data_IF_984174333187
#
_entry.id   IF_984174333187
#
_cell.length_a   1.000
_cell.length_b   1.000
_cell.length_c   1.000
_cell.angle_alpha   90.00
_cell.angle_beta   90.00
_cell.angle_gamma   90.00
#
_symmetry.space_group_name_H-M   'P 1'
#
loop_
_entity.id
_entity.type
_entity.pdbx_description
1 polymer ?
#
# COMPACT_ATOMS: atom_id res chain seq x y z
N UNK A 1 47.05 28.11 -10.82
CA UNK A 1 46.85 27.97 -10.87
C UNK A 1 46.62 27.10 -10.65
N UNK A 2 45.58 27.59 -10.85
CA UNK A 2 45.41 26.83 -11.07
C UNK A 2 45.22 25.94 -11.05
N UNK A 3 44.82 26.20 -11.01
CA UNK A 3 44.22 25.42 -10.87
C UNK A 3 43.59 24.65 -11.09
N UNK A 4 43.91 25.43 -11.08
CA UNK A 4 43.34 24.39 -10.82
C UNK A 4 42.45 23.90 -10.68
N UNK A 5 42.28 24.16 -11.00
CA UNK A 5 42.17 23.16 -10.45
C UNK A 5 41.01 22.91 -10.27
N UNK A 6 41.07 23.25 -10.58
CA UNK A 6 40.50 22.24 -10.73
C UNK A 6 39.49 21.69 -10.54
N UNK A 7 39.45 21.94 -10.38
CA UNK A 7 38.84 21.29 -10.49
C UNK A 7 37.80 20.82 -10.20
N UNK A 8 38.25 21.05 -10.62
CA UNK A 8 38.03 20.52 -10.51
C UNK A 8 37.11 19.54 -10.34
N UNK A 9 36.94 19.75 -10.42
CA UNK A 9 35.90 18.87 -10.31
C UNK A 9 35.51 18.36 -9.95
N UNK A 10 35.94 18.49 -9.82
CA UNK A 10 35.24 17.96 -9.84
C UNK A 10 34.61 17.68 -9.84
N UNK A 11 34.63 17.95 -9.82
CA UNK A 11 34.56 17.15 -9.89
C UNK A 11 33.74 17.12 -9.73
N UNK A 12 33.48 17.73 -10.11
CA UNK A 12 33.33 16.69 -9.34
C UNK A 12 32.16 15.89 -9.50
N UNK A 13 32.45 16.15 -9.18
CA UNK A 13 32.42 15.87 -9.00
C UNK A 13 31.19 15.29 -8.78
N UNK A 14 31.35 15.38 -8.56
CA UNK A 14 31.14 14.48 -8.65
C UNK A 14 30.79 14.27 -8.81
N UNK A 15 30.77 14.03 -8.68
CA UNK A 15 30.24 13.72 -8.10
C UNK A 15 29.84 13.03 -8.27
N UNK A 16 29.28 13.18 -8.19
CA UNK A 16 29.20 12.59 -8.33
C UNK A 16 28.80 11.93 -8.45
N UNK A 17 28.81 12.40 -8.21
CA UNK A 17 28.81 11.33 -8.49
C UNK A 17 28.15 11.21 -8.30
N UNK A 18 28.28 10.22 -7.92
CA UNK A 18 27.24 10.00 -8.12
C UNK A 18 27.54 9.27 -7.86
N UNK A 19 26.75 8.94 -7.99
CA UNK A 19 26.55 8.59 -7.43
C UNK A 19 26.28 8.09 -7.41
N UNK A 20 25.98 8.77 -7.37
CA UNK A 20 24.45 8.09 -6.71
C UNK A 20 23.48 7.99 -8.02
N UNK A 21 23.73 7.66 -8.42
CA UNK A 21 22.91 7.62 -9.26
C UNK A 21 22.46 6.46 -10.06
N UNK A 22 23.10 4.87 -9.51
CA UNK A 22 22.53 3.52 -10.28
C UNK A 22 21.97 3.01 -9.36
N UNK A 23 21.38 3.31 -8.43
CA UNK A 23 20.31 2.64 -7.55
C UNK A 23 18.81 2.90 -8.02
N UNK A 24 18.79 4.65 -8.40
CA UNK A 24 17.79 4.73 -8.98
C UNK A 24 17.78 4.34 -10.42
N UNK A 25 18.37 4.11 -11.36
CA UNK A 25 18.57 3.82 -12.01
C UNK A 25 17.91 1.72 -12.19
N UNK A 26 18.38 0.91 -11.40
CA UNK A 26 17.77 0.11 -10.88
C UNK A 26 16.40 0.15 -10.64
N UNK A 27 15.87 0.47 -9.51
CA UNK A 27 14.37 1.01 -9.32
C UNK A 27 13.69 1.35 -10.75
N UNK A 28 14.35 2.20 -11.79
CA UNK A 28 13.68 2.37 -13.18
C UNK A 28 13.89 1.04 -14.08
N UNK A 29 14.05 0.03 -13.40
CA UNK A 29 14.21 -0.83 -14.80
C UNK A 29 12.89 -1.46 -15.10
N UNK A 30 12.92 -1.48 -16.31
CA UNK A 30 11.48 -1.68 -17.27
C UNK A 30 10.87 -3.08 -16.40
N UNK A 31 11.82 -4.16 -16.28
CA UNK A 31 11.63 -5.28 -15.51
C UNK A 31 11.33 -5.48 -14.22
N UNK A 32 11.56 -4.80 -13.54
CA UNK A 32 10.82 -4.10 -11.86
C UNK A 32 10.04 -3.72 -12.17
N UNK A 33 9.74 -2.76 -13.39
CA UNK A 33 8.58 -1.92 -13.20
C UNK A 33 7.01 -2.60 -13.03
N UNK A 34 7.34 -3.61 -14.63
CA UNK A 34 6.25 -4.19 -14.84
C UNK A 34 6.25 -5.60 -13.87
N UNK A 35 7.27 -6.19 -13.07
CA UNK A 35 6.74 -6.83 -12.32
C UNK A 35 5.91 -6.21 -10.54
N UNK A 36 6.08 -4.67 -10.15
CA UNK A 36 5.57 -4.23 -9.73
C UNK A 36 4.05 -3.83 -10.10
N UNK A 37 3.82 -3.47 -11.29
CA UNK A 37 2.76 -3.17 -12.27
C UNK A 37 1.58 -5.04 -12.10
N UNK A 38 2.29 -5.84 -11.83
CA UNK A 38 1.78 -7.00 -12.15
C UNK A 38 1.59 -7.48 -10.34
N UNK A 39 2.40 -6.98 -9.23
CA UNK A 39 1.68 -7.75 -8.47
C UNK A 39 0.57 -6.65 -7.89
N UNK A 40 0.63 -5.14 -8.07
CA UNK A 40 -0.37 -4.57 -7.90
C UNK A 40 -1.61 -5.03 -8.96
N UNK A 41 -1.78 -5.37 -9.75
CA UNK A 41 -3.22 -6.05 -10.46
C UNK A 41 -3.40 -7.49 -10.05
N UNK A 42 -2.51 -7.99 -9.33
CA UNK A 42 -3.14 -9.30 -8.58
C UNK A 42 -4.07 -8.92 -7.40
N UNK A 43 -3.49 -7.60 -7.01
CA UNK A 43 -4.19 -7.45 -5.93
C UNK A 43 -5.34 -7.09 -6.10
N UNK A 44 -5.93 -6.02 -7.31
CA UNK A 44 -6.77 -5.52 -7.80
C UNK A 44 -8.05 -6.60 -8.26
N UNK A 45 -7.52 -7.87 -8.85
CA UNK A 45 -8.16 -8.95 -9.07
C UNK A 45 -8.15 -9.99 -8.86
N UNK A 46 -7.86 -9.88 -7.58
CA UNK A 46 -7.86 -10.82 -5.90
C UNK A 46 -7.30 -12.16 -6.52
N UNK A 47 -6.04 -12.27 -7.21
CA UNK A 47 -5.09 -13.85 -7.63
C UNK A 47 -4.53 -14.21 -6.07
N UNK A 48 -5.51 -14.50 -5.22
CA UNK A 48 -4.83 -14.68 -3.89
C UNK A 48 -3.74 -15.70 -3.80
N UNK A 49 -4.02 -16.65 -4.50
CA UNK A 49 -2.51 -17.76 -4.27
C UNK A 49 -1.32 -17.76 -5.03
N UNK A 50 -1.41 -16.41 -5.97
CA UNK A 50 -0.16 -16.23 -6.79
C UNK A 50 0.57 -14.61 -5.94
N UNK A 51 -0.68 -14.08 -5.32
CA UNK A 51 -0.15 -12.91 -4.79
C UNK A 51 0.59 -13.45 -3.37
N UNK A 52 -0.06 -14.33 -3.00
CA UNK A 52 0.95 -15.09 -1.27
C UNK A 52 2.02 -15.80 -1.29
N UNK A 53 2.27 -16.53 -2.76
CA UNK A 53 3.45 -16.96 -3.41
C UNK A 53 4.60 -15.87 -3.55
N UNK A 54 4.07 -14.84 -4.06
CA UNK A 54 4.93 -13.66 -4.33
C UNK A 54 5.09 -12.77 -2.89
N UNK A 55 4.73 -13.02 -2.20
CA UNK A 55 4.96 -12.59 -0.72
C UNK A 55 5.98 -13.47 -0.28
N UNK A 56 5.54 -14.65 -0.05
CA UNK A 56 5.98 -15.78 0.89
C UNK A 56 7.65 -15.81 -0.02
N UNK A 57 7.57 -15.26 -1.09
CA UNK A 57 8.95 -15.89 -1.61
C UNK A 57 9.75 -14.08 -1.83
N UNK A 58 9.10 -13.05 -1.13
CA UNK A 58 10.03 -11.74 -0.70
C UNK A 58 10.00 -10.30 -0.91
N UNK A 59 8.58 -10.90 -1.67
CA UNK A 59 7.68 -9.35 -2.20
C UNK A 59 7.17 -8.89 -0.94
N UNK A 60 7.85 -7.49 -0.62
CA UNK A 60 7.31 -6.75 0.65
C UNK A 60 5.84 -6.78 0.72
N UNK A 61 5.16 -6.86 2.20
CA UNK A 61 3.75 -7.34 1.59
C UNK A 61 3.32 -5.80 2.21
N UNK A 62 3.76 -4.85 2.60
CA UNK A 62 2.95 -3.39 2.79
C UNK A 62 3.87 -2.61 0.94
N UNK A 63 4.08 -2.63 0.56
CA UNK A 63 4.34 -2.33 -0.99
C UNK A 63 3.54 -1.32 -1.53
N UNK A 64 3.42 -0.54 -1.65
CA UNK A 64 2.49 0.49 -2.40
C UNK A 64 2.65 1.38 -3.59
N UNK A 65 1.43 1.49 -4.20
CA UNK A 65 2.00 1.91 -5.51
C UNK A 65 2.32 3.82 -5.49
N UNK A 66 2.22 4.53 -6.41
CA UNK A 66 2.40 5.74 -6.62
C UNK A 66 1.35 6.46 -5.77
N UNK A 67 0.51 5.97 -5.70
CA UNK A 67 -1.03 6.61 -4.86
C UNK A 67 -1.08 6.39 -3.33
N UNK A 68 0.27 5.78 -2.77
CA UNK A 68 0.25 5.44 -1.73
C UNK A 68 -0.66 3.90 -1.52
N UNK A 69 -1.52 3.38 -2.13
CA UNK A 69 -2.06 2.26 -1.80
C UNK A 69 -1.17 1.03 -2.05
N UNK A 70 -1.32 0.22 -0.95
CA UNK A 70 -0.67 -1.12 -0.37
C UNK A 70 -1.46 -1.90 -0.88
N UNK A 71 -1.08 -3.21 -0.88
CA UNK A 71 -1.67 -4.22 -1.97
C UNK A 71 -2.83 -4.77 -0.87
N UNK A 72 -2.95 -4.75 0.56
CA UNK A 72 -4.43 -4.76 1.25
C UNK A 72 -5.65 -3.80 0.59
N UNK A 73 -4.79 -2.69 0.18
CA UNK A 73 -5.75 -1.53 0.39
C UNK A 73 -6.66 -2.13 -1.42
N UNK A 74 -5.68 -2.18 -1.98
CA UNK A 74 -6.62 -2.31 -3.68
C UNK A 74 -7.04 -3.60 -3.62
N UNK A 75 -6.76 -4.82 -2.46
CA UNK A 75 -7.60 -5.95 -2.52
C UNK A 75 -9.07 -5.61 -1.77
N UNK A 76 -8.84 -4.67 -0.99
CA UNK A 76 -10.25 -4.17 0.15
C UNK A 76 -10.58 -3.67 -0.69
N UNK A 77 -10.65 -2.43 -1.79
CA UNK A 77 -11.45 -1.94 -2.83
C UNK A 77 -11.88 -2.62 -3.35
N UNK A 78 -11.40 -3.23 -3.73
CA UNK A 78 -11.84 -4.48 -5.08
C UNK A 78 -12.93 -5.82 -4.30
N UNK A 79 -13.08 -5.31 -2.99
CA UNK A 79 -13.96 -6.49 -2.94
C UNK A 79 -13.24 -8.00 -2.13
N UNK A 80 -12.24 -8.20 -2.29
CA UNK A 80 -11.15 -9.53 -2.40
C UNK A 80 -10.92 -9.86 -1.10
N UNK A 81 -11.98 -10.71 -0.26
CA UNK A 81 -11.34 -10.78 1.07
C UNK A 81 -10.74 -11.37 1.69
N UNK A 82 -10.85 -12.38 0.56
CA UNK A 82 -9.74 -13.48 0.29
C UNK A 82 -8.51 -13.26 0.60
N UNK A 83 -8.29 -12.34 -0.54
CA UNK A 83 -6.74 -11.81 -0.98
C UNK A 83 -6.70 -10.73 0.52
N UNK A 84 -7.54 -9.82 0.79
CA UNK A 84 -7.24 -9.45 2.45
C UNK A 84 -6.33 -9.94 3.49
N UNK A 85 -7.34 -11.55 3.80
CA UNK A 85 -6.88 -12.14 4.72
C UNK A 85 -5.64 -12.66 4.47
N UNK A 86 -5.36 -13.14 3.60
CA UNK A 86 -4.45 -13.68 3.03
C UNK A 86 -2.43 -12.71 3.26
N UNK A 87 -3.43 -11.49 2.61
CA UNK A 87 -1.92 -10.67 3.14
C UNK A 87 -2.16 -10.44 4.51
N UNK A 88 -3.01 -10.29 5.21
CA UNK A 88 -2.72 -9.47 6.76
C UNK A 88 -2.27 -10.79 7.68
N UNK A 89 -2.28 -12.30 7.11
CA UNK A 89 -2.29 -13.30 7.36
C UNK A 89 -0.54 -13.18 7.64
N UNK A 90 0.02 -12.37 6.64
CA UNK A 90 1.53 -12.19 6.31
C UNK A 90 1.84 -10.89 6.67
N UNK A 91 1.20 -10.28 7.56
CA UNK A 91 2.19 -9.23 8.20
C UNK A 91 1.43 -7.79 7.70
N UNK A 92 0.94 -7.65 6.71
CA UNK A 92 0.08 -6.69 6.19
C UNK A 92 -0.47 -5.58 7.29
N UNK A 93 0.08 -4.24 7.00
CA UNK A 93 -0.89 -3.16 8.08
C UNK A 93 -1.91 -3.10 7.90
N UNK A 94 -3.18 -3.06 8.38
CA UNK A 94 -4.52 -2.34 8.23
C UNK A 94 -4.88 -1.55 7.86
N UNK A 95 -3.81 -0.57 8.54
CA UNK A 95 -3.92 0.99 8.84
C UNK A 95 -3.41 1.73 7.96
N UNK A 96 -2.57 1.27 7.05
CA UNK A 96 -1.98 2.27 6.70
C UNK A 96 -2.65 2.89 5.38
N UNK A 97 -2.68 4.10 5.56
CA UNK A 97 -3.21 5.16 4.77
C UNK A 97 -2.55 5.41 3.27
N UNK A 98 -3.48 5.79 2.44
CA UNK A 98 -2.86 5.93 1.24
C UNK A 98 -2.64 6.94 1.31
N UNK A 99 -2.01 7.98 0.20
CA UNK A 99 -1.70 9.30 0.09
C UNK A 99 -2.67 10.38 0.13
N UNK A 100 -4.40 10.55 0.21
CA UNK A 100 -5.40 10.84 0.25
C UNK A 100 -5.69 10.70 1.45
N UNK A 101 -4.93 9.96 2.48
CA UNK A 101 -5.37 9.23 3.89
C UNK A 101 -6.83 8.05 4.46
N UNK A 102 -6.86 8.06 2.99
CA UNK A 102 -8.32 6.52 3.15
C UNK A 102 -6.96 5.41 3.76
N UNK A 103 -7.93 4.67 4.50
CA UNK A 103 -6.94 3.03 5.42
C UNK A 103 -8.10 2.41 4.64
N UNK A 104 -7.43 0.89 4.49
CA UNK A 104 -8.27 -0.33 3.52
C UNK A 104 -9.75 -0.66 4.70
N UNK A 105 -10.01 -0.18 5.14
CA UNK A 105 -11.24 -0.10 6.11
C UNK A 105 -12.58 0.92 5.67
N UNK A 106 -11.73 2.20 5.88
CA UNK A 106 -12.50 3.32 5.29
C UNK A 106 -12.63 2.93 4.16
N UNK A 107 -11.90 2.36 2.99
CA UNK A 107 -12.39 2.25 1.36
C UNK A 107 -13.39 0.90 1.52
N UNK A 108 -13.22 0.00 2.37
CA UNK A 108 -14.33 -0.87 2.13
C UNK A 108 -15.46 -0.61 3.08
N UNK A 109 -15.78 0.34 3.91
CA UNK A 109 -17.39 0.75 4.30
C UNK A 109 -17.35 1.86 3.15
N UNK A 110 -16.74 2.56 2.38
CA UNK A 110 -17.28 3.55 1.48
C UNK A 110 -17.77 3.03 0.36
N UNK A 111 -17.15 1.16 0.10
CA UNK A 111 -17.59 0.85 -1.37
C UNK A 111 -18.64 -0.59 -0.50
N UNK A 112 -19.12 -0.40 0.69
CA UNK A 112 -20.04 -1.59 1.28
C UNK A 112 -19.49 -3.07 0.94
N UNK A 113 -18.65 -3.25 1.12
CA UNK A 113 -18.15 -4.79 1.56
C UNK A 113 -17.85 -5.12 2.53
N UNK A 114 -18.89 -5.81 3.15
CA UNK A 114 -19.09 -6.67 4.31
C UNK A 114 -18.03 -7.37 4.48
N UNK A 115 -17.63 -8.24 3.42
CA UNK A 115 -16.60 -9.27 4.11
C UNK A 115 -15.32 -8.97 4.37
N UNK A 116 -15.05 -7.95 3.15
CA UNK A 116 -13.59 -7.15 3.52
C UNK A 116 -13.96 -6.54 4.66
N UNK A 117 -14.97 -6.00 5.16
CA UNK A 117 -14.81 -5.27 6.55
C UNK A 117 -14.67 -6.02 7.78
N UNK A 118 -14.81 -7.62 7.66
CA UNK A 118 -15.28 -8.13 8.83
C UNK A 118 -13.78 -8.83 8.50
N UNK A 119 -12.92 -9.02 7.48
CA UNK A 119 -11.59 -9.67 7.24
C UNK A 119 -10.62 -8.92 8.02
N UNK A 120 -11.13 -7.34 7.82
CA UNK A 120 -10.04 -6.26 8.32
C UNK A 120 -10.06 -5.93 9.90
N UNK A 121 -11.44 -6.23 10.26
CA UNK A 121 -11.37 -6.23 11.80
C UNK A 121 -10.99 -7.04 12.25
N UNK A 122 -10.94 -8.51 11.93
CA UNK A 122 -10.76 -9.65 12.39
C UNK A 122 -9.07 -9.73 12.49
N UNK A 123 -8.71 -9.12 11.84
CA UNK A 123 -7.15 -8.63 11.12
C UNK A 123 -6.61 -7.66 12.50
N UNK A 124 -7.22 -6.65 13.17
CA UNK A 124 -6.95 -5.56 14.09
C UNK A 124 -6.95 -4.71 13.24
N UNK A 125 -7.85 -4.42 12.25
CA UNK A 125 -7.88 -2.85 11.79
C UNK A 125 -9.01 -1.84 12.39
N UNK A 126 -7.99 -0.41 12.72
CA UNK A 126 -8.32 0.06 13.78
C UNK A 126 -9.90 1.31 12.92
N UNK A 127 -11.25 0.83 13.20
CA UNK A 127 -11.72 2.08 12.81
C UNK A 127 -11.78 3.71 12.73
N UNK A 128 -11.03 4.24 13.60
CA UNK A 128 -11.28 5.43 13.86
C UNK A 128 -9.60 6.02 12.95
N UNK A 129 -8.81 4.74 12.48
CA UNK A 129 -7.69 5.23 11.65
C UNK A 129 -7.91 6.19 10.44
N UNK A 130 -7.19 6.95 9.67
CA UNK A 130 -7.10 7.51 8.36
C UNK A 130 -8.29 8.63 8.76
N UNK A 131 -8.25 9.63 7.78
CA UNK A 131 -9.10 11.41 7.35
C UNK A 131 -9.70 10.79 6.06
N UNK A 132 -11.16 10.54 6.06
CA UNK A 132 -11.91 10.26 7.31
C UNK A 132 -11.49 8.47 7.52
N UNK A 133 -12.25 8.78 8.51
CA UNK A 133 -11.88 7.43 9.42
C UNK A 133 -13.07 6.27 8.58
N UNK A 134 -12.83 5.09 9.23
CA UNK A 134 -14.31 3.78 8.79
C UNK A 134 -15.30 4.52 9.31
N UNK A 135 -15.02 4.83 10.74
CA UNK A 135 -16.21 5.08 11.35
C UNK A 135 -16.59 6.72 10.87
N UNK A 136 -16.14 7.65 10.52
CA UNK A 136 -16.69 8.78 9.95
C UNK A 136 -17.41 8.41 8.76
N UNK A 137 -16.67 7.64 7.74
CA UNK A 137 -17.26 6.77 6.87
C UNK A 137 -18.58 6.62 6.71
N UNK A 138 -18.65 5.21 7.82
CA UNK A 138 -20.18 5.05 8.00
C UNK A 138 -21.21 6.00 8.32
N UNK A 139 -20.77 7.19 9.26
CA UNK A 139 -21.76 7.84 9.22
C UNK A 139 -21.99 8.73 8.17
N UNK A 140 -20.73 9.41 8.01
CA UNK A 140 -21.14 9.94 6.42
C UNK A 140 -22.62 9.41 5.79
N UNK A 141 -22.85 8.11 5.67
CA UNK A 141 -23.70 7.10 4.83
C UNK A 141 -24.49 6.78 5.59
N UNK A 142 -25.01 7.28 6.94
CA UNK A 142 -26.06 6.74 7.57
C UNK A 142 -25.54 4.79 7.70
N UNK A 143 -24.92 4.61 8.09
CA UNK A 143 -24.57 3.39 8.28
C UNK A 143 -24.57 2.25 9.57
N UNK A 144 -25.88 2.87 10.15
CA UNK A 144 -26.06 3.26 12.08
C UNK A 144 -25.35 1.37 12.33
N UNK A 145 -25.32 0.60 11.93
CA UNK A 145 -25.13 -1.02 11.97
C UNK A 145 -23.97 -0.76 12.09
N UNK A 146 -22.85 -0.63 11.26
CA UNK A 146 -21.59 -0.16 11.25
C UNK A 146 -20.81 0.77 12.27
N UNK A 147 -21.63 2.05 12.42
CA UNK A 147 -20.94 3.04 13.55
C UNK A 147 -21.24 1.93 14.81
N UNK A 148 -22.40 1.74 15.08
CA UNK A 148 -22.72 1.08 16.40
C UNK A 148 -21.47 -0.44 16.69
N UNK A 149 -20.82 -0.83 15.25
CA UNK A 149 -19.74 -1.94 15.47
C UNK A 149 -18.87 -1.84 15.85
N UNK A 150 -18.36 -0.32 15.73
CA UNK A 150 -17.17 -0.03 15.24
C UNK A 150 -17.05 1.05 16.66
N UNK A 151 -17.69 1.20 17.35
CA UNK A 151 -17.86 2.38 18.65
C UNK A 151 -17.81 0.68 20.04
N UNK A 152 -18.30 -0.88 19.51
CA UNK A 152 -18.06 -1.49 19.75
C UNK A 152 -17.01 -2.36 20.42
N UNK A 153 -15.69 -1.80 19.35
CA UNK A 153 -14.69 -1.95 18.96
C UNK A 153 -13.35 -1.64 20.09
#
# INVERSE_FOLDING_TARGET
MTDPTRRPEHAVHHEQAPAQHSEQEQEQSPELLQFAAKVFDLARQGGTETLAAYVDAGVPVNLCNDKGDTLVMLAAYHGHWQTVTVLLERGADPDRPNDHGQTPLAGAVFKGEQAVIDALLDGGADPTAGTPSAVETARMFDMDDLVALFNGC
#
